data_IF_281002387300
#
_entry.id   IF_281002387300
#
_cell.length_a   1.000
_cell.length_b   1.000
_cell.length_c   1.000
_cell.angle_alpha   90.00
_cell.angle_beta   90.00
_cell.angle_gamma   90.00
#
_symmetry.space_group_name_H-M   'P 1'
#
loop_
_entity.id
_entity.type
_entity.pdbx_description
1 polymer ?
#
# COMPACT_ATOMS: atom_id res chain seq x y z
N UNK A 1 -40.12 47.68 -63.22
CA UNK A 1 -40.63 46.50 -62.94
C UNK A 1 -39.40 45.31 -63.24
N UNK A 2 -39.65 44.27 -62.76
CA UNK A 2 -38.49 43.02 -61.98
C UNK A 2 -37.50 43.17 -61.09
N UNK A 3 -37.48 43.20 -60.16
CA UNK A 3 -37.40 42.02 -59.24
C UNK A 3 -35.99 41.47 -59.79
N UNK A 4 -34.76 41.10 -58.56
CA UNK A 4 -34.90 40.03 -57.73
C UNK A 4 -33.42 40.09 -56.76
N UNK A 5 -33.57 40.23 -55.80
CA UNK A 5 -32.72 39.80 -54.53
C UNK A 5 -32.37 38.28 -54.20
N UNK A 6 -30.78 38.18 -54.62
CA UNK A 6 -30.48 36.44 -53.72
C UNK A 6 -29.19 36.99 -52.84
N UNK A 7 -28.72 37.25 -52.21
CA UNK A 7 -28.48 36.61 -50.97
C UNK A 7 -26.87 35.62 -51.32
N UNK A 8 -25.98 36.30 -51.11
CA UNK A 8 -24.26 35.30 -50.51
C UNK A 8 -24.39 34.83 -49.57
N UNK A 9 -24.13 33.49 -49.17
CA UNK A 9 -24.41 32.77 -48.28
C UNK A 9 -23.09 32.57 -47.64
N UNK A 10 -23.01 33.52 -46.20
CA UNK A 10 -21.58 32.76 -46.00
C UNK A 10 -21.95 31.60 -44.90
N UNK A 11 -21.12 30.67 -45.28
CA UNK A 11 -21.12 29.46 -44.66
C UNK A 11 -19.91 29.04 -44.01
N UNK A 12 -19.83 29.52 -42.62
CA UNK A 12 -19.11 29.22 -41.53
C UNK A 12 -19.61 27.92 -40.59
N UNK A 13 -18.61 27.02 -41.25
CA UNK A 13 -18.64 25.75 -40.60
C UNK A 13 -17.58 26.09 -39.46
N UNK A 14 -18.47 26.61 -38.06
CA UNK A 14 -17.99 26.37 -37.15
C UNK A 14 -17.58 24.46 -36.61
N UNK A 15 -16.88 24.08 -36.86
CA UNK A 15 -16.31 22.80 -36.35
C UNK A 15 -16.34 23.01 -34.82
N UNK A 16 -17.05 22.90 -34.00
CA UNK A 16 -16.89 22.91 -32.18
C UNK A 16 -16.03 21.20 -32.28
N UNK A 17 -15.47 21.19 -32.02
CA UNK A 17 -14.53 20.02 -31.35
C UNK A 17 -15.11 19.88 -29.78
N UNK A 18 -16.14 19.57 -29.62
CA UNK A 18 -16.42 19.09 -28.00
C UNK A 18 -16.22 17.73 -27.91
N UNK A 19 -14.80 18.07 -27.42
CA UNK A 19 -13.93 16.94 -26.21
C UNK A 19 -14.95 16.56 -25.40
N UNK A 20 -15.90 15.78 -25.51
CA UNK A 20 -16.52 15.15 -24.45
C UNK A 20 -15.19 14.59 -23.36
N UNK A 21 -15.35 15.63 -21.96
CA UNK A 21 -14.13 14.66 -21.28
C UNK A 21 -14.59 13.00 -20.86
N UNK A 22 -14.32 12.42 -21.28
CA UNK A 22 -14.08 10.93 -21.49
C UNK A 22 -13.41 10.53 -19.89
N UNK A 23 -14.23 11.27 -18.77
CA UNK A 23 -13.92 10.43 -17.36
C UNK A 23 -15.21 9.66 -17.00
N UNK A 24 -14.87 8.64 -16.61
CA UNK A 24 -16.34 8.01 -15.54
C UNK A 24 -16.87 8.68 -14.20
N UNK A 25 -18.03 9.54 -15.19
CA UNK A 25 -19.09 10.39 -13.98
C UNK A 25 -19.40 9.53 -13.42
N UNK A 26 -18.70 8.58 -12.59
CA UNK A 26 -19.40 8.07 -10.90
C UNK A 26 -19.68 8.99 -10.14
N UNK A 27 -20.87 9.31 -9.26
CA UNK A 27 -21.11 9.36 -8.45
C UNK A 27 -21.44 9.39 -6.98
N UNK A 28 -21.20 10.08 -5.73
CA UNK A 28 -21.28 9.04 -4.74
C UNK A 28 -22.77 8.72 -3.95
N UNK A 29 -23.06 7.48 -4.12
CA UNK A 29 -24.20 6.80 -4.14
C UNK A 29 -24.69 5.68 -5.32
N UNK A 30 -23.68 5.82 -6.33
CA UNK A 30 -23.76 4.89 -7.19
C UNK A 30 -23.76 3.26 -7.19
N UNK A 31 -24.15 2.91 -7.37
CA UNK A 31 -24.16 1.38 -7.41
C UNK A 31 -23.97 0.25 -8.78
N UNK A 32 -22.43 -0.12 -8.70
CA UNK A 32 -21.95 -0.53 -9.79
C UNK A 32 -22.35 -2.37 -9.61
N UNK A 33 -23.02 -2.63 -10.76
CA UNK A 33 -23.27 -4.38 -10.75
C UNK A 33 -22.86 -4.74 -12.18
N UNK A 34 -22.71 -5.88 -12.79
CA UNK A 34 -22.49 -6.67 -13.65
C UNK A 34 -23.22 -5.71 -14.89
N UNK A 35 -24.45 -5.00 -14.21
CA UNK A 35 -25.37 -4.31 -15.50
C UNK A 35 -24.63 -3.62 -15.94
N UNK A 36 -24.06 -2.55 -15.13
CA UNK A 36 -23.13 -1.14 -15.63
C UNK A 36 -21.99 -1.08 -15.07
N UNK A 37 -20.95 -1.98 -15.04
CA UNK A 37 -19.78 -2.31 -14.69
C UNK A 37 -18.85 -1.33 -15.78
N UNK A 38 -19.26 -1.38 -17.19
CA UNK A 38 -18.70 -0.59 -18.06
C UNK A 38 -18.35 1.04 -17.86
N UNK A 39 -19.41 1.35 -17.08
CA UNK A 39 -19.26 3.09 -16.33
C UNK A 39 -18.05 3.07 -15.62
N UNK A 40 -17.36 1.99 -15.02
CA UNK A 40 -15.87 2.03 -13.98
C UNK A 40 -14.82 0.87 -14.42
N UNK A 41 -14.75 0.41 -15.76
CA UNK A 41 -13.97 0.01 -16.69
C UNK A 41 -12.63 0.40 -16.41
N UNK A 42 -12.93 1.56 -16.81
CA UNK A 42 -11.41 2.41 -16.76
C UNK A 42 -11.21 2.79 -15.48
N UNK A 43 -11.71 2.78 -14.66
CA UNK A 43 -11.35 3.38 -12.85
C UNK A 43 -10.80 2.33 -11.78
N UNK A 44 -11.21 0.77 -12.45
CA UNK A 44 -10.90 -0.15 -11.64
C UNK A 44 -9.72 -1.05 -12.71
N UNK A 45 -9.33 -2.19 -11.48
CA UNK A 45 -8.36 -3.21 -12.32
C UNK A 45 -9.68 -4.28 -12.62
N UNK A 46 -9.03 -5.17 -13.82
CA UNK A 46 -9.52 -6.18 -14.18
C UNK A 46 -9.81 -7.31 -13.73
N UNK A 47 -9.32 -7.18 -12.23
CA UNK A 47 -9.79 -8.28 -11.37
C UNK A 47 -11.07 -8.16 -10.27
N UNK A 48 -11.00 -6.51 -10.64
CA UNK A 48 -12.56 -5.78 -9.50
C UNK A 48 -13.20 -6.13 -10.51
N UNK A 49 -13.23 -6.11 -11.62
CA UNK A 49 -14.18 -6.03 -12.69
C UNK A 49 -14.94 -7.70 -12.96
N UNK A 50 -14.01 -8.20 -12.89
CA UNK A 50 -14.44 -10.14 -12.69
C UNK A 50 -14.70 -10.20 -11.51
N UNK A 51 -14.49 -9.41 -10.79
CA UNK A 51 -15.39 -9.58 -9.10
C UNK A 51 -17.20 -9.15 -8.98
N UNK A 52 -17.00 -7.71 -9.54
CA UNK A 52 -18.50 -7.20 -9.76
C UNK A 52 -19.21 -8.29 -10.84
N UNK A 53 -18.88 -8.27 -12.26
CA UNK A 53 -19.37 -9.40 -12.68
C UNK A 53 -19.75 -10.61 -12.46
N UNK A 54 -19.27 -11.31 -11.40
CA UNK A 54 -19.42 -12.45 -10.88
C UNK A 54 -20.39 -12.26 -8.97
N UNK A 55 -21.07 -11.20 -8.75
CA UNK A 55 -21.79 -10.84 -7.66
C UNK A 55 -21.05 -10.09 -6.00
N UNK A 56 -19.97 -9.34 -7.06
CA UNK A 56 -19.55 -8.36 -5.95
C UNK A 56 -19.80 -6.70 -6.14
N UNK A 57 -21.78 -6.84 -6.25
CA UNK A 57 -21.30 -5.02 -6.27
C UNK A 57 -20.89 -4.13 -5.63
N UNK A 58 -20.40 -2.90 -6.28
CA UNK A 58 -19.75 -2.08 -5.66
C UNK A 58 -20.77 -0.96 -5.22
N UNK A 59 -20.03 -0.06 -3.97
CA UNK A 59 -20.98 1.23 -3.99
C UNK A 59 -20.14 2.66 -4.05
N UNK A 60 -20.04 3.41 -4.62
CA UNK A 60 -19.65 4.49 -4.75
C UNK A 60 -19.68 5.31 -3.59
N UNK A 61 -18.53 5.85 -2.96
CA UNK A 61 -19.03 6.76 -1.45
C UNK A 61 -17.99 8.05 -1.85
N UNK A 62 -18.19 9.02 -0.78
CA UNK A 62 -17.35 10.49 -1.19
C UNK A 62 -15.90 10.01 -0.61
N UNK A 63 -15.07 10.73 -1.10
CA UNK A 63 -13.76 10.46 -1.09
C UNK A 63 -13.60 11.25 0.44
N UNK A 64 -12.86 10.31 1.35
CA UNK A 64 -12.46 10.81 2.34
C UNK A 64 -11.24 10.10 3.13
N UNK A 65 -10.78 11.09 3.90
CA UNK A 65 -9.32 10.85 4.12
C UNK A 65 -9.11 9.49 4.54
N UNK A 66 -8.47 8.89 4.53
CA UNK A 66 -8.14 7.42 5.88
C UNK A 66 -7.14 7.43 6.72
N UNK A 67 -7.80 7.89 7.35
CA UNK A 67 -7.42 8.27 9.42
C UNK A 67 -6.71 6.54 9.85
N UNK A 68 -5.32 7.40 10.02
CA UNK A 68 -4.27 6.48 11.00
C UNK A 68 -5.15 5.32 11.88
N UNK A 69 -4.82 4.00 11.96
CA UNK A 69 -5.31 2.96 13.45
C UNK A 69 -5.49 4.47 14.91
N UNK A 70 -6.53 4.53 15.26
CA UNK A 70 -6.45 5.51 16.76
C UNK A 70 -5.47 4.96 17.40
N UNK A 71 -4.83 3.96 17.92
CA UNK A 71 -3.89 3.45 18.80
C UNK A 71 -2.37 3.97 18.08
N UNK A 72 -2.26 4.05 16.69
CA UNK A 72 -1.03 4.59 16.16
C UNK A 72 -0.73 6.13 16.11
N UNK A 73 -2.10 6.78 16.16
CA UNK A 73 -2.14 8.26 16.16
C UNK A 73 -1.60 8.91 17.73
N UNK A 74 -2.52 8.01 18.64
CA UNK A 74 -2.10 8.58 20.14
C UNK A 74 -0.51 8.15 20.35
N UNK A 75 0.05 7.18 19.90
CA UNK A 75 1.63 6.86 20.11
C UNK A 75 2.09 7.57 19.33
N UNK A 76 1.72 8.39 18.29
CA UNK A 76 2.74 9.38 17.53
C UNK A 76 2.75 10.52 18.23
N UNK A 77 1.62 10.89 19.00
CA UNK A 77 1.37 12.24 19.53
C UNK A 77 2.31 12.39 20.74
N UNK A 78 2.44 10.81 21.57
CA UNK A 78 3.08 10.91 22.81
C UNK A 78 4.38 10.82 22.62
N UNK A 79 4.68 10.20 21.49
CA UNK A 79 6.16 9.19 21.60
C UNK A 79 7.33 10.42 20.22
N UNK A 80 6.68 10.70 19.42
CA UNK A 80 7.10 11.32 18.40
C UNK A 80 8.43 12.71 18.84
N UNK A 81 8.29 13.58 19.58
CA UNK A 81 8.97 14.69 19.66
C UNK A 81 10.34 14.40 20.58
N UNK A 82 10.57 13.28 21.09
CA UNK A 82 12.07 12.65 21.60
C UNK A 82 12.75 12.19 20.78
N UNK A 83 11.66 11.30 19.49
CA UNK A 83 12.67 10.58 18.70
C UNK A 83 13.74 11.69 18.06
N UNK A 84 15.25 11.22 17.47
CA UNK A 84 15.95 11.39 17.18
C UNK A 84 16.45 10.16 16.00
N UNK A 85 17.14 11.10 15.33
CA UNK A 85 18.33 10.40 14.63
C UNK A 85 19.60 10.73 15.50
N UNK A 86 20.91 9.61 15.04
CA UNK A 86 22.05 9.73 15.43
C UNK A 86 22.81 10.82 14.24
N UNK A 87 23.80 11.47 14.62
CA UNK A 87 24.38 12.40 13.81
C UNK A 87 24.71 11.00 12.34
N UNK A 88 24.74 10.12 12.12
CA UNK A 88 25.41 9.50 11.10
C UNK A 88 24.13 8.68 10.50
N UNK A 89 22.68 9.45 10.76
CA UNK A 89 21.65 9.06 10.31
C UNK A 89 21.23 7.49 10.04
N UNK A 90 21.75 6.55 11.12
CA UNK A 90 21.59 5.45 11.08
C UNK A 90 20.88 4.70 12.39
N UNK A 91 21.03 4.96 13.58
CA UNK A 91 20.21 4.56 14.51
C UNK A 91 19.38 5.56 14.81
N UNK A 92 18.38 5.53 15.66
CA UNK A 92 16.87 5.90 16.06
C UNK A 92 16.75 6.23 17.41
N UNK A 93 17.13 7.10 17.91
CA UNK A 93 17.05 7.51 19.24
C UNK A 93 15.65 7.37 20.12
N UNK A 94 15.60 7.13 21.06
CA UNK A 94 14.34 7.63 22.01
C UNK A 94 12.47 6.64 21.35
N UNK A 95 13.26 6.16 20.36
CA UNK A 95 11.48 5.66 19.68
C UNK A 95 10.93 4.82 21.20
N UNK A 96 9.70 4.99 20.58
CA UNK A 96 8.83 3.83 21.39
C UNK A 96 8.39 3.23 20.81
N UNK A 97 6.66 4.25 20.17
CA UNK A 97 6.08 3.69 19.02
C UNK A 97 5.54 4.73 17.93
N UNK A 98 4.60 4.27 17.21
CA UNK A 98 4.21 5.10 15.97
C UNK A 98 5.16 5.42 15.15
N UNK A 99 4.34 6.49 14.58
CA UNK A 99 5.34 7.58 13.41
C UNK A 99 6.84 7.85 14.09
N UNK A 100 7.77 7.95 13.90
CA UNK A 100 9.39 8.59 14.01
C UNK A 100 8.97 9.67 14.15
N UNK A 101 9.17 10.19 12.97
CA UNK A 101 9.08 11.70 12.84
C UNK A 101 7.96 12.08 12.23
N UNK A 102 6.85 12.51 12.54
CA UNK A 102 5.41 12.96 11.68
C UNK A 102 5.00 13.97 10.86
N UNK A 103 6.11 15.10 11.68
CA UNK A 103 6.47 16.19 10.70
C UNK A 103 7.72 16.86 10.12
N UNK A 104 8.69 15.79 9.48
CA UNK A 104 9.97 16.45 9.14
C UNK A 104 10.33 17.78 8.25
N UNK A 105 10.91 18.14 8.83
CA UNK A 105 11.35 19.48 8.28
C UNK A 105 12.69 19.02 6.96
N UNK A 106 12.01 20.20 5.85
CA UNK A 106 12.45 19.81 4.68
C UNK A 106 13.85 20.61 4.60
N UNK A 107 13.97 21.38 5.67
CA UNK A 107 15.51 21.99 5.56
C UNK A 107 16.14 21.00 6.56
N UNK A 108 16.03 20.23 7.14
CA UNK A 108 17.03 19.06 8.01
C UNK A 108 17.83 18.14 6.86
N UNK A 109 19.14 18.38 7.41
CA UNK A 109 20.24 17.91 5.96
C UNK A 109 19.75 16.05 6.52
N UNK A 110 18.62 15.31 7.33
CA UNK A 110 18.77 14.06 7.35
C UNK A 110 17.10 14.19 6.95
N UNK A 111 16.63 15.21 6.17
CA UNK A 111 15.19 14.76 6.16
C UNK A 111 14.74 13.70 5.30
N UNK A 112 15.53 13.20 4.30
CA UNK A 112 15.34 12.31 3.77
C UNK A 112 15.29 10.90 4.28
N UNK A 113 16.47 10.55 5.49
CA UNK A 113 16.52 9.81 5.71
C UNK A 113 15.06 9.46 7.13
N UNK A 114 15.09 11.05 7.46
CA UNK A 114 13.41 10.52 8.33
C UNK A 114 12.57 9.92 7.59
N UNK A 115 12.60 10.41 6.15
CA UNK A 115 11.57 9.87 5.71
C UNK A 115 11.51 8.60 5.18
N UNK A 116 12.30 8.23 5.14
CA UNK A 116 13.04 6.77 5.21
C UNK A 116 12.26 5.72 6.06
N UNK A 117 12.95 6.55 7.36
CA UNK A 117 12.56 5.54 8.78
C UNK A 117 11.12 5.79 8.87
N UNK A 118 10.14 7.06 8.25
CA UNK A 118 8.69 6.49 8.45
C UNK A 118 7.72 5.60 7.49
N UNK A 119 8.77 5.15 6.02
CA UNK A 119 8.66 4.34 5.42
C UNK A 119 8.21 3.31 6.09
N UNK A 120 9.68 2.65 6.77
CA UNK A 120 10.17 1.71 7.11
C UNK A 120 9.28 1.07 8.70
N UNK A 121 9.02 2.36 9.54
CA UNK A 121 7.98 2.12 10.56
C UNK A 121 6.75 2.31 10.24
N UNK A 122 6.14 2.59 9.19
CA UNK A 122 4.63 3.18 9.09
C UNK A 122 4.30 2.19 9.40
N UNK A 123 2.58 2.49 9.65
CA UNK A 123 1.61 1.48 10.18
C UNK A 123 1.34 0.19 9.23
N UNK A 124 1.35 0.29 8.04
CA UNK A 124 0.92 -0.25 6.74
C UNK A 124 2.16 -1.38 6.94
N UNK A 125 3.05 -1.55 7.46
CA UNK A 125 4.24 -2.62 7.19
C UNK A 125 4.21 -3.48 8.53
N UNK A 126 2.93 -2.93 9.57
CA UNK A 126 2.82 -4.01 11.05
C UNK A 126 3.04 -3.31 12.05
N UNK A 127 2.59 -3.09 12.65
CA UNK A 127 2.42 -2.58 13.77
C UNK A 127 2.69 -3.78 15.29
N UNK A 128 2.00 -4.71 15.12
CA UNK A 128 2.58 -6.04 16.18
C UNK A 128 2.44 -7.00 15.37
N UNK A 129 1.89 -7.82 15.30
CA UNK A 129 1.45 -9.41 15.13
C UNK A 129 0.82 -9.43 13.52
N UNK A 130 1.62 -10.25 12.65
CA UNK A 130 1.01 -10.07 11.20
C UNK A 130 0.86 -11.93 10.74
N UNK A 131 -0.12 -12.07 10.96
CA UNK A 131 -0.82 -13.86 10.36
C UNK A 131 -1.09 -14.09 8.80
N UNK A 132 -1.05 -14.19 8.11
CA UNK A 132 -1.29 -14.85 6.67
C UNK A 132 -1.37 -16.34 6.45
N UNK A 133 -2.22 -16.86 6.01
CA UNK A 133 -2.31 -18.41 5.79
C UNK A 133 -2.60 -18.34 4.06
N UNK A 134 -2.36 -19.99 3.96
CA UNK A 134 -2.23 -20.52 2.79
C UNK A 134 -2.70 -19.59 1.37
N UNK A 135 -1.34 -18.54 0.93
CA UNK A 135 -1.69 -17.45 0.15
C UNK A 135 -0.67 -17.89 -0.72
N UNK A 136 -1.31 -17.37 -2.20
CA UNK A 136 -0.44 -17.78 -3.13
C UNK A 136 0.62 -16.21 -3.44
N UNK A 137 2.33 -17.29 -3.90
CA UNK A 137 3.32 -16.18 -4.33
C UNK A 137 3.70 -16.86 -5.36
N UNK A 138 3.19 -15.59 -6.06
CA UNK A 138 3.66 -16.11 -7.67
C UNK A 138 5.02 -14.97 -7.76
N UNK A 139 6.51 -15.60 -8.57
CA UNK A 139 7.63 -15.48 -8.88
C UNK A 139 7.65 -15.12 -10.45
N UNK A 140 8.32 -14.13 -10.84
CA UNK A 140 8.72 -14.21 -12.56
C UNK A 140 8.67 -12.94 -12.78
N UNK A 141 9.48 -13.17 -14.07
CA UNK A 141 9.93 -11.39 -15.09
C UNK A 141 8.30 -10.78 -14.87
N UNK A 142 8.65 -9.27 -14.89
CA UNK A 142 7.75 -8.17 -14.97
C UNK A 142 8.47 -7.59 -16.01
N UNK A 143 8.09 -7.39 -17.22
CA UNK A 143 8.14 -6.97 -18.79
C UNK A 143 8.39 -5.67 -18.33
N UNK A 144 8.99 -4.88 -19.34
CA UNK A 144 8.18 -3.59 -19.99
C UNK A 144 7.22 -3.15 -20.39
N UNK A 145 6.42 -4.36 -20.80
CA UNK A 145 4.71 -4.56 -21.35
C UNK A 145 4.51 -5.85 -20.86
N UNK A 146 2.99 -5.90 -20.49
CA UNK A 146 2.32 -7.06 -20.41
C UNK A 146 1.74 -7.17 -18.92
N UNK A 147 1.21 -8.26 -18.55
CA UNK A 147 1.39 -8.78 -17.04
C UNK A 147 2.73 -9.47 -16.62
N UNK A 148 2.78 -9.81 -15.59
CA UNK A 148 3.82 -10.88 -14.70
C UNK A 148 3.51 -11.85 -15.72
N UNK A 149 4.50 -12.57 -16.02
CA UNK A 149 5.00 -13.90 -16.56
C UNK A 149 5.38 -14.54 -15.23
N UNK A 150 4.66 -15.41 -15.37
CA UNK A 150 4.73 -16.55 -13.89
C UNK A 150 5.47 -17.91 -14.09
N UNK A 151 6.89 -17.87 -13.05
CA UNK A 151 7.61 -18.59 -13.52
C UNK A 151 7.91 -19.75 -12.95
N UNK A 152 6.99 -19.66 -11.64
CA UNK A 152 7.06 -20.14 -10.40
C UNK A 152 6.10 -19.78 -9.69
N UNK A 153 5.14 -20.82 -9.37
CA UNK A 153 3.75 -21.04 -8.23
C UNK A 153 4.24 -21.30 -6.93
N UNK A 154 4.13 -20.76 -5.71
CA UNK A 154 3.96 -21.38 -4.65
C UNK A 154 2.90 -20.82 -3.77
N UNK A 155 2.43 -22.44 -3.61
CA UNK A 155 1.26 -22.24 -2.05
C UNK A 155 1.84 -22.20 -0.95
N UNK A 156 1.84 -21.17 0.03
CA UNK A 156 2.89 -21.06 1.26
C UNK A 156 1.11 -21.32 2.36
N UNK A 157 1.94 -21.97 3.34
CA UNK A 157 1.10 -22.24 4.35
C UNK A 157 0.43 -21.17 5.45
N UNK A 158 1.98 -20.60 5.79
CA UNK A 158 1.94 -19.87 7.22
C UNK A 158 3.13 -18.78 6.94
N UNK A 159 2.63 -17.36 6.98
CA UNK A 159 3.50 -16.17 7.06
C UNK A 159 3.03 -15.86 7.98
N UNK A 160 4.05 -15.76 9.24
CA UNK A 160 3.77 -14.85 10.31
C UNK A 160 4.77 -13.80 10.97
N UNK A 161 4.96 -12.68 11.34
CA UNK A 161 5.88 -11.75 11.47
C UNK A 161 5.50 -10.88 12.82
N UNK A 162 6.07 -11.19 14.02
CA UNK A 162 6.49 -10.59 14.81
C UNK A 162 7.37 -9.07 15.53
N UNK A 163 6.57 -8.25 15.69
CA UNK A 163 7.56 -7.18 16.02
C UNK A 163 7.60 -6.78 17.44
N UNK A 164 8.86 -6.69 18.37
CA UNK A 164 9.39 -6.81 19.59
C UNK A 164 8.93 -5.85 19.96
N UNK A 165 9.25 -4.31 19.09
CA UNK A 165 9.42 -2.92 19.58
C UNK A 165 8.00 -2.21 18.84
N UNK A 166 7.69 -0.86 19.35
CA UNK A 166 6.57 -0.42 18.96
C UNK A 166 5.32 -0.83 18.91
N UNK A 167 4.94 -1.89 19.37
CA UNK A 167 3.69 -2.84 19.80
C UNK A 167 2.68 -1.80 20.72
N UNK A 168 1.18 -1.87 19.52
CA UNK A 168 0.14 -0.92 20.28
C UNK A 168 -0.85 -2.27 20.76
N UNK A 169 -0.93 -3.11 20.18
CA UNK A 169 -1.94 -3.78 20.52
C UNK A 169 -2.24 -5.00 21.65
N UNK A 170 -1.02 -5.63 20.92
CA UNK A 170 -0.71 -7.13 21.89
C UNK A 170 0.10 -6.92 23.31
N UNK A 171 -0.09 -7.48 24.46
CA UNK A 171 0.54 -7.56 25.26
C UNK A 171 1.99 -8.35 25.24
N UNK A 172 3.14 -8.39 25.66
CA UNK A 172 3.50 -6.94 26.77
C UNK A 172 3.78 -5.67 25.37
N UNK A 173 3.59 -4.62 25.84
CA UNK A 173 3.52 -3.16 25.20
C UNK A 173 4.36 -2.12 26.35
N UNK A 174 5.48 -0.81 25.46
CA UNK A 174 5.33 -1.01 23.68
C UNK A 174 6.27 -2.01 23.43
N UNK A 175 7.10 -2.92 24.44
CA UNK A 175 8.04 -3.40 24.03
C UNK A 175 7.86 -5.11 24.54
N UNK A 176 8.63 -5.82 24.17
CA UNK A 176 8.78 -7.44 24.70
C UNK A 176 10.06 -7.35 25.38
N UNK A 177 10.16 -8.51 26.47
CA UNK A 177 11.72 -8.68 26.76
C UNK A 177 12.28 -9.39 25.40
N UNK A 178 13.20 -8.73 25.24
CA UNK A 178 14.17 -8.79 23.79
C UNK A 178 15.39 -8.50 23.98
N UNK A 179 16.06 -10.09 24.38
CA UNK A 179 17.23 -9.70 25.22
C UNK A 179 18.30 -9.84 24.51
N UNK A 180 17.63 -10.62 22.57
CA UNK A 180 18.55 -10.41 21.44
C UNK A 180 18.63 -9.43 20.37
N UNK A 181 18.03 -8.19 21.28
CA UNK A 181 18.09 -6.99 20.29
C UNK A 181 16.94 -7.05 18.98
N UNK A 182 16.25 -7.82 18.60
CA UNK A 182 15.35 -7.69 17.42
C UNK A 182 14.66 -6.71 17.26
N UNK A 183 14.14 -6.36 16.26
CA UNK A 183 12.46 -5.28 16.05
C UNK A 183 11.92 -5.89 15.61
N UNK A 184 11.97 -7.52 14.20
CA UNK A 184 10.89 -7.81 13.90
C UNK A 184 11.67 -9.50 13.67
N UNK A 185 10.51 -10.27 14.12
CA UNK A 185 11.48 -12.29 13.78
C UNK A 185 10.04 -12.42 12.90
N UNK A 186 10.15 -13.37 11.78
CA UNK A 186 9.41 -13.63 10.46
C UNK A 186 9.72 -15.13 10.33
N UNK A 187 8.41 -15.95 9.78
CA UNK A 187 8.64 -17.04 9.51
C UNK A 187 8.13 -17.26 8.15
N UNK A 188 7.92 -18.43 7.61
CA UNK A 188 7.40 -18.20 6.04
C UNK A 188 7.72 -19.76 6.05
N UNK A 189 6.52 -20.71 6.69
CA UNK A 189 6.54 -21.98 6.03
C UNK A 189 5.08 -22.66 6.76
N UNK A 190 5.03 -24.00 6.56
CA UNK A 190 5.72 -24.54 5.49
C UNK A 190 5.42 -24.33 3.90
N UNK A 191 6.26 -24.16 2.67
CA UNK A 191 6.01 -24.44 1.39
C UNK A 191 5.15 -25.73 1.36
N UNK A 192 4.19 -25.60 0.83
CA UNK A 192 3.30 -26.46 1.03
C UNK A 192 3.20 -26.94 -1.07
N UNK A 193 3.43 -25.89 -1.66
CA UNK A 193 4.17 -26.24 -2.79
C UNK A 193 4.82 -25.40 -3.62
N UNK A 194 5.76 -25.60 -4.65
CA UNK A 194 5.65 -27.17 -5.98
C UNK A 194 6.20 -28.34 -4.90
N UNK A 195 5.86 -29.50 -5.21
CA UNK A 195 6.68 -30.45 -4.64
C UNK A 195 8.14 -30.84 -4.38
N UNK A 196 8.72 -30.35 -5.13
CA UNK A 196 10.69 -30.53 -4.61
C UNK A 196 10.54 -29.42 -3.60
N UNK A 197 10.09 -28.62 -3.15
CA UNK A 197 10.10 -27.59 -1.99
C UNK A 197 9.24 -27.65 -0.41
N UNK A 198 8.12 -28.90 -1.40
CA UNK A 198 7.50 -29.40 0.35
C UNK A 198 8.19 -29.35 1.53
N UNK A 199 7.54 -28.33 2.50
CA UNK A 199 7.92 -28.47 3.62
C UNK A 199 9.15 -28.24 4.12
N UNK A 200 9.66 -27.14 3.17
CA UNK A 200 11.27 -26.00 3.14
C UNK A 200 10.36 -24.71 4.08
N UNK A 201 11.16 -24.32 4.73
CA UNK A 201 10.52 -22.90 5.08
C UNK A 201 11.52 -22.20 5.35
N UNK A 202 11.90 -20.69 5.96
CA UNK A 202 11.99 -19.26 6.03
C UNK A 202 12.22 -19.01 7.32
N UNK A 203 12.97 -18.63 8.30
CA UNK A 203 12.91 -17.77 9.12
C UNK A 203 13.55 -16.47 9.08
N UNK A 204 13.30 -15.53 9.55
CA UNK A 204 14.10 -14.03 9.55
C UNK A 204 14.08 -13.59 10.67
N UNK A 205 15.26 -12.71 11.14
CA UNK A 205 15.43 -11.58 12.29
C UNK A 205 16.01 -10.82 11.68
N UNK A 206 15.41 -9.58 11.84
CA UNK A 206 15.64 -8.20 12.23
C UNK A 206 16.19 -7.88 13.16
N UNK A 207 17.24 -7.18 12.86
CA UNK A 207 17.94 -6.91 14.07
C UNK A 207 17.83 -5.27 14.25
N UNK A 208 17.65 -4.27 15.54
CA UNK A 208 17.38 -3.01 15.66
C UNK A 208 18.41 -2.19 15.55
N UNK A 209 19.86 -3.38 15.80
CA UNK A 209 21.18 -2.50 15.44
C UNK A 209 21.36 -2.15 14.25
N UNK A 210 21.95 -0.93 13.57
CA UNK A 210 22.09 -0.91 12.34
C UNK A 210 23.62 -1.75 11.70
N UNK A 211 24.44 -1.83 13.13
CA UNK A 211 25.65 -2.83 13.04
C UNK A 211 25.85 -4.11 12.76
N UNK A 212 24.28 -5.05 12.50
CA UNK A 212 23.82 -6.31 13.09
C UNK A 212 23.38 -6.38 11.59
N UNK A 213 23.79 -7.26 10.87
CA UNK A 213 23.17 -7.88 9.72
C UNK A 213 21.97 -9.14 10.17
N UNK A 214 21.07 -9.34 9.45
CA UNK A 214 19.82 -10.10 9.53
C UNK A 214 19.96 -11.24 8.95
N UNK A 215 19.53 -12.05 9.73
CA UNK A 215 20.07 -13.41 9.77
C UNK A 215 18.44 -14.23 8.87
N UNK A 216 18.47 -15.15 8.69
CA UNK A 216 17.94 -16.02 8.03
C UNK A 216 18.20 -17.32 7.38
#
# INVERSE_FOLDING_TARGET
>A
MAKTRWIAGALAVTATMLVAPAGADVVPGDKITEANVDKVKDLISPGLEWCIKHGFPMTITETKHVEWPRAYKEATEKYASQVKLSADGRVMENYVAGQPFPSPDVKDPQFVIKVMFNYDYGYVNGLDDTDLRNFDADTGAVADHGPLTVERHFLLDHFRRLFWTGRLYVDPKPEKPNPNGYRAQQGLYPILEPYDLKGVGALGNRYSSPDKQDDS
#
